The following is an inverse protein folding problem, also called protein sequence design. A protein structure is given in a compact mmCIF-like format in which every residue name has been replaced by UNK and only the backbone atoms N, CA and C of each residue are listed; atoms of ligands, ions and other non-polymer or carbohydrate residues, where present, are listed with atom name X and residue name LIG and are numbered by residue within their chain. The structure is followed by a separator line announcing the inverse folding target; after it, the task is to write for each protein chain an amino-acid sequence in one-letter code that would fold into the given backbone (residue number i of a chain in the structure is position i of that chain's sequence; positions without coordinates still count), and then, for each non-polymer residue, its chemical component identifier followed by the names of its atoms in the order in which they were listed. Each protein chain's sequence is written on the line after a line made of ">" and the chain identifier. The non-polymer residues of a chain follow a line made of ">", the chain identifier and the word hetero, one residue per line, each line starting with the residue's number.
data_IF_847524278027
#
_entry.id   IF_847524278027
#
_cell.length_a   1.000
_cell.length_b   1.000
_cell.length_c   1.000
_cell.angle_alpha   90.00
_cell.angle_beta   90.00
_cell.angle_gamma   90.00
#
_symmetry.space_group_name_H-M   'P 1'
#
loop_
_entity.id
_entity.type
_entity.pdbx_description
1 polymer ?
#
# COMPACT_ATOMS: atom_id res chain seq x y z
N UNK A 1 -14.12 8.81 -3.65
CA UNK A 1 -12.91 7.50 -4.26
C UNK A 1 -12.28 7.47 -3.76
N UNK A 2 -11.89 6.16 -3.12
CA UNK A 2 -10.79 5.59 -2.47
C UNK A 2 -10.47 4.32 -2.84
N UNK A 3 -8.50 3.99 -2.53
CA UNK A 3 -8.16 3.71 -3.18
C UNK A 3 -7.04 2.47 -1.50
N UNK A 4 -7.03 1.19 -1.79
CA UNK A 4 -6.11 0.36 -1.23
C UNK A 4 -4.72 -0.36 -1.73
N UNK A 5 -3.81 -0.15 -1.14
CA UNK A 5 -2.61 -1.32 -1.99
C UNK A 5 -2.51 -2.20 -1.00
N UNK A 6 -2.02 -3.14 -1.92
CA UNK A 6 -1.80 -4.67 -1.09
C UNK A 6 -0.44 -4.77 -1.50
N UNK A 7 -0.19 -5.13 -0.55
CA UNK A 7 1.85 -5.83 -0.97
C UNK A 7 1.50 -7.26 -0.63
N UNK A 8 2.36 -7.97 -1.61
CA UNK A 8 2.53 -9.38 -0.49
C UNK A 8 3.66 -10.16 -1.12
N UNK A 9 4.66 -10.10 -0.28
CA UNK A 9 5.57 -11.18 0.46
C UNK A 9 5.09 -12.48 -0.19
N UNK A 10 5.00 -13.44 -1.19
CA UNK A 10 4.76 -14.46 -1.23
C UNK A 10 5.25 -15.85 -0.47
N UNK A 11 6.94 -15.54 -0.69
CA UNK A 11 7.81 -16.81 -0.20
C UNK A 11 7.79 -16.80 1.13
N UNK A 12 7.15 -15.95 2.30
CA UNK A 12 6.64 -16.04 3.41
C UNK A 12 5.50 -16.28 4.00
N UNK A 13 4.15 -15.85 2.98
CA UNK A 13 2.86 -15.17 3.25
C UNK A 13 2.45 -14.33 4.09
N UNK A 14 3.07 -13.16 3.69
CA UNK A 14 2.93 -11.92 4.45
C UNK A 14 2.36 -10.41 3.56
N UNK A 15 0.92 -10.05 4.06
CA UNK A 15 0.40 -9.27 3.48
C UNK A 15 0.48 -7.86 3.67
N UNK A 16 0.70 -6.66 3.28
CA UNK A 16 0.54 -5.57 3.68
C UNK A 16 -0.65 -4.51 2.80
N UNK A 17 -1.37 -4.26 3.59
CA UNK A 17 -2.70 -3.20 3.52
C UNK A 17 -2.09 -1.69 3.44
N UNK A 18 -1.97 -1.06 2.49
CA UNK A 18 -2.02 0.73 2.98
C UNK A 18 -3.03 1.46 2.33
N UNK A 19 -3.25 2.14 2.79
CA UNK A 19 -4.19 3.27 1.92
C UNK A 19 -4.56 4.63 2.29
N UNK A 20 -5.06 5.84 1.55
CA UNK A 20 -4.88 7.06 2.32
C UNK A 20 -6.51 7.87 1.60
N UNK A 21 -7.30 7.89 2.39
CA UNK A 21 -8.53 8.53 1.99
C UNK A 21 -9.06 9.50 2.92
N UNK A 22 -9.31 11.08 2.55
CA UNK A 22 -9.71 11.95 3.00
C UNK A 22 -9.42 12.15 4.65
N UNK A 23 -7.81 11.67 4.83
CA UNK A 23 -7.68 12.29 6.07
C UNK A 23 -7.21 11.26 6.85
N UNK A 24 -7.66 9.74 6.31
CA UNK A 24 -7.78 8.98 6.96
C UNK A 24 -6.40 8.15 6.20
N UNK A 25 -6.09 7.09 7.19
CA UNK A 25 -4.62 6.60 6.22
C UNK A 25 -5.06 4.96 7.68
N UNK A 26 -4.74 3.76 6.25
CA UNK A 26 -4.41 2.60 6.96
C UNK A 26 -3.02 2.14 6.81
N UNK A 27 -2.51 1.30 7.54
CA UNK A 27 -1.16 0.66 7.04
C UNK A 27 -1.83 -0.51 8.31
N UNK A 28 -1.64 -2.05 7.52
CA UNK A 28 -1.77 -3.16 8.56
C UNK A 28 -1.07 -4.11 7.74
N UNK A 29 -0.45 -5.05 8.77
CA UNK A 29 0.33 -6.58 8.37
C UNK A 29 -0.61 -7.58 8.74
N UNK A 30 -0.53 -8.66 7.48
CA UNK A 30 -1.36 -9.64 7.83
C UNK A 30 -0.68 -10.45 7.50
N UNK A 31 -1.30 -11.97 7.57
CA UNK A 31 -0.61 -13.17 7.66
C UNK A 31 -1.27 -13.69 6.35
N UNK A 32 -0.82 -14.50 5.33
CA UNK A 32 -1.99 -15.56 4.29
C UNK A 32 -1.03 -16.64 4.32
N UNK A 33 -1.84 -17.38 4.01
CA UNK A 33 -1.42 -18.80 3.38
C UNK A 33 -0.54 -19.06 1.77
N UNK A 34 0.66 -19.41 2.37
CA UNK A 34 1.76 -19.44 0.59
C UNK A 34 0.88 -20.18 -0.37
N UNK A 35 -0.30 -20.30 -0.37
CA UNK A 35 -1.17 -20.84 -1.80
C UNK A 35 -2.48 -19.43 -2.34
N UNK A 36 -2.25 -18.31 -1.20
CA UNK A 36 -2.55 -17.31 -1.07
C UNK A 36 -2.68 -16.29 -2.94
N UNK A 37 -3.12 -16.06 -3.51
CA UNK A 37 -3.82 -15.07 -4.53
C UNK A 37 -4.85 -13.82 -3.94
N UNK A 38 -3.98 -12.34 -4.65
CA UNK A 38 -4.91 -11.56 -4.42
C UNK A 38 -6.83 -11.82 -4.54
N UNK A 39 -7.42 -11.28 -3.75
CA UNK A 39 -8.77 -11.54 -3.52
C UNK A 39 -9.23 -10.37 -4.75
N UNK A 40 -10.08 -11.58 -5.56
CA UNK A 40 -10.88 -10.84 -6.71
C UNK A 40 -12.27 -10.08 -5.77
N UNK A 41 -12.85 -8.90 -5.71
CA UNK A 41 -14.34 -8.84 -5.17
C UNK A 41 -14.81 -9.20 -6.06
N UNK A 42 -16.35 -9.65 -5.92
CA UNK A 42 -17.38 -9.91 -6.74
C UNK A 42 -17.94 -8.19 -7.06
N UNK A 43 -18.19 -8.33 -8.04
CA UNK A 43 -18.61 -7.14 -9.50
C UNK A 43 -19.39 -6.10 -8.80
N UNK A 44 -20.43 -6.87 -8.06
CA UNK A 44 -21.54 -6.12 -7.24
C UNK A 44 -20.96 -4.64 -5.61
N UNK A 45 -20.19 -5.16 -5.79
CA UNK A 45 -19.66 -4.30 -4.33
C UNK A 45 -18.84 -3.26 -4.65
N UNK A 46 -18.38 -3.03 -6.55
CA UNK A 46 -17.96 -2.20 -6.75
C UNK A 46 -16.77 -1.68 -6.44
N UNK A 47 -15.77 -2.41 -6.78
CA UNK A 47 -14.34 -2.28 -5.95
C UNK A 47 -13.51 -2.66 -7.58
N UNK A 48 -12.63 -2.31 -8.39
CA UNK A 48 -12.17 -1.94 -9.03
C UNK A 48 -10.52 -3.14 -8.57
N UNK A 49 -9.80 -3.73 -9.26
CA UNK A 49 -8.51 -4.34 -9.12
C UNK A 49 -7.87 -4.00 -10.17
N UNK A 50 -6.18 -3.40 -9.81
CA UNK A 50 -5.56 -3.96 -10.68
C UNK A 50 -5.30 -5.36 -11.00
N UNK A 51 -3.93 -5.74 -12.14
CA UNK A 51 -3.68 -6.73 -12.51
C UNK A 51 -2.91 -7.75 -11.49
N UNK A 52 -3.66 -8.64 -10.87
CA UNK A 52 -3.41 -9.79 -9.59
C UNK A 52 -2.95 -10.71 -10.04
N UNK A 53 -2.51 -11.46 -10.87
CA UNK A 53 -1.44 -12.88 -11.09
C UNK A 53 -0.54 -13.26 -10.16
N UNK A 54 -0.49 -13.88 -9.12
CA UNK A 54 0.96 -14.16 -9.17
C UNK A 54 2.06 -15.11 -10.26
N UNK A 55 2.77 -15.29 -10.38
CA UNK A 55 3.26 -16.07 -11.56
C UNK A 55 4.30 -16.13 -11.08
N UNK A 56 5.53 -16.10 -10.21
CA UNK A 56 6.39 -16.38 -9.72
C UNK A 56 6.59 -15.85 -8.01
N UNK A 57 7.87 -16.48 -7.06
CA UNK A 57 8.07 -15.58 -6.04
C UNK A 57 8.69 -14.38 -5.90
N UNK A 58 8.14 -13.60 -4.33
CA UNK A 58 8.84 -12.32 -4.66
C UNK A 58 7.73 -11.35 -3.97
N UNK A 59 7.78 -10.07 -4.09
CA UNK A 59 7.18 -9.12 -3.80
C UNK A 59 6.10 -8.43 -4.53
N UNK A 60 4.45 -8.80 -4.66
CA UNK A 60 3.69 -8.50 -5.51
C UNK A 60 2.80 -7.15 -5.24
N UNK A 61 2.30 -6.40 -5.82
CA UNK A 61 1.93 -5.00 -5.85
C UNK A 61 0.26 -4.85 -6.59
N UNK A 62 -0.79 -4.85 -5.80
CA UNK A 62 -2.25 -4.89 -6.27
C UNK A 62 -2.82 -3.73 -5.31
N UNK A 63 -3.45 -2.69 -6.53
CA UNK A 63 -4.21 -1.99 -6.52
C UNK A 63 -5.83 -1.75 -6.18
N UNK A 64 -6.51 -1.77 -4.83
CA UNK A 64 -7.68 -1.85 -5.15
C UNK A 64 -8.55 -0.79 -5.06
N UNK A 65 -9.40 0.02 -5.76
CA UNK A 65 -9.86 1.29 -6.10
C UNK A 65 -11.46 0.87 -6.01
N UNK A 66 -12.25 1.39 -5.30
CA UNK A 66 -13.70 2.02 -5.34
C UNK A 66 -14.19 3.59 -5.57
N UNK A 67 -15.34 4.17 -5.86
CA UNK A 67 -16.02 4.79 -6.15
C UNK A 67 -16.96 5.19 -4.94
N UNK A 68 -17.44 4.22 -4.43
CA UNK A 68 -18.47 4.24 -3.55
C UNK A 68 -18.16 3.96 -2.50
N UNK A 69 -17.27 2.52 -2.54
CA UNK A 69 -16.77 2.50 -1.28
C UNK A 69 -15.29 3.42 -0.47
N UNK A 70 -15.66 3.43 0.80
CA UNK A 70 -14.70 4.48 1.47
C UNK A 70 -13.02 3.39 2.07
N UNK A 71 -12.40 3.71 2.53
CA UNK A 71 -11.07 3.39 2.71
C UNK A 71 -11.01 1.78 3.34
N UNK A 72 -11.95 2.28 4.74
CA UNK A 72 -12.10 1.14 5.52
C UNK A 72 -12.77 -0.11 4.53
N UNK A 73 -13.97 0.17 4.51
CA UNK A 73 -14.92 -0.85 3.24
C UNK A 73 -14.02 -1.40 2.36
N UNK A 74 -13.19 -0.89 2.05
CA UNK A 74 -12.22 -1.52 1.33
C UNK A 74 -11.07 -2.48 1.93
N UNK A 75 -10.82 -1.97 2.92
CA UNK A 75 -9.71 -2.59 3.34
C UNK A 75 -10.47 -3.81 4.69
N UNK A 76 -11.52 -3.75 4.91
CA UNK A 76 -12.44 -4.98 5.36
C UNK A 76 -12.46 -6.22 4.50
N UNK A 77 -12.65 -5.67 3.39
CA UNK A 77 -12.96 -6.92 1.47
C UNK A 77 -11.72 -7.18 1.58
N UNK A 78 -10.45 -6.53 1.82
CA UNK A 78 -9.31 -7.19 1.62
C UNK A 78 -8.59 -8.44 2.66
N UNK A 79 -8.91 -8.08 3.52
CA UNK A 79 -8.24 -8.11 4.73
C UNK A 79 -9.29 -9.59 5.40
N UNK A 80 -10.75 -9.86 4.77
CA UNK A 80 -11.64 -10.67 5.25
C UNK A 80 -10.47 -12.32 5.56
N UNK A 81 -11.24 -12.47 6.15
CA UNK A 81 -10.78 -13.88 7.42
C UNK A 81 -9.46 -13.82 6.94
N UNK A 82 -8.07 -12.77 7.07
CA UNK A 82 -7.21 -12.90 7.74
C UNK A 82 -6.37 -12.37 8.44
N UNK A 83 -5.28 -13.36 9.56
CA UNK A 83 -5.39 -12.67 10.58
C UNK A 83 -4.30 -11.29 10.79
N UNK A 84 -5.08 -10.12 11.47
CA UNK A 84 -3.77 -9.10 11.54
C UNK A 84 -2.56 -9.71 12.54
N UNK A 85 -1.22 -9.25 12.07
CA UNK A 85 -0.11 -9.27 12.63
C UNK A 85 0.49 -8.13 13.28
N UNK A 86 -0.46 -7.12 12.44
CA UNK A 86 0.62 -5.74 12.44
C UNK A 86 1.42 -5.31 14.02
N UNK A 87 1.28 -6.03 15.29
CA UNK A 87 1.71 -5.60 16.06
C UNK A 87 2.85 -6.51 16.48
N UNK A 88 2.49 -7.82 16.01
CA UNK A 88 3.60 -8.58 15.97
C UNK A 88 3.87 -9.67 14.83
N UNK A 89 4.28 -9.32 13.70
CA UNK A 89 4.56 -9.71 12.73
C UNK A 89 5.76 -10.80 12.83
N UNK A 90 5.88 -11.98 13.24
CA UNK A 90 6.89 -12.51 13.55
C UNK A 90 7.17 -13.51 11.97
N UNK A 91 8.41 -12.69 11.67
CA UNK A 91 8.74 -13.79 10.49
C UNK A 91 9.65 -14.92 11.25
N UNK A 92 10.11 -14.94 12.20
CA UNK A 92 10.85 -16.05 12.50
C UNK A 92 10.86 -17.46 12.49
N UNK A 93 11.25 -18.38 11.40
CA UNK A 93 11.43 -19.51 11.81
C UNK A 93 11.85 -20.11 13.68
N UNK A 94 11.62 -21.55 13.54
CA UNK A 94 12.43 -21.17 15.11
C UNK A 94 13.89 -21.72 15.13
N UNK A 95 14.36 -21.83 13.71
CA UNK A 95 16.00 -21.51 14.34
C UNK A 95 16.51 -20.33 14.26
N UNK A 96 15.68 -18.71 13.72
CA UNK A 96 15.72 -17.70 14.58
C UNK A 96 15.19 -17.05 15.72
N UNK A 97 14.13 -17.75 15.94
CA UNK A 97 13.72 -17.85 17.84
C UNK A 97 14.49 -18.29 18.51
N UNK A 98 15.35 -19.27 18.09
CA UNK A 98 16.59 -19.82 19.43
C UNK A 98 17.60 -19.01 19.37
N UNK A 99 18.32 -18.57 17.77
CA UNK A 99 19.48 -17.47 17.86
C UNK A 99 18.95 -15.61 18.62
N UNK A 100 18.10 -15.80 18.60
CA UNK A 100 17.39 -14.58 19.31
C UNK A 100 17.28 -14.67 21.39
N UNK A 101 16.80 -15.73 21.49
CA UNK A 101 16.81 -16.92 22.73
C UNK A 101 18.36 -16.69 23.17
N UNK A 102 19.04 -17.38 22.76
CA UNK A 102 20.50 -16.99 22.70
C UNK A 102 21.44 -16.04 23.09
N UNK A 103 21.02 -14.89 22.52
CA UNK A 103 21.45 -13.68 22.23
C UNK A 103 21.02 -12.78 23.52
N UNK A 104 19.61 -13.26 23.68
CA UNK A 104 18.93 -12.13 24.90
C UNK A 104 19.61 -12.67 25.91
N UNK A 105 19.98 -14.18 26.07
CA UNK A 105 20.10 -14.87 27.78
C UNK A 105 21.56 -14.20 27.84
N UNK A 106 22.30 -14.16 26.58
CA UNK A 106 23.75 -13.56 26.82
C UNK A 106 23.73 -12.12 27.00
N UNK A 107 22.98 -11.13 26.87
CA UNK A 107 22.29 -9.40 26.92
C UNK A 107 22.52 -9.89 28.55
N UNK A 108 21.36 -10.81 28.88
CA UNK A 108 21.20 -10.72 30.28
C UNK A 108 22.41 -10.95 31.17
N UNK A 109 23.31 -11.96 31.00
CA UNK A 109 24.19 -12.47 31.55
C UNK A 109 25.72 -11.08 31.32
N UNK A 110 25.48 -10.44 30.33
CA UNK A 110 26.46 -9.41 30.85
C UNK A 110 26.67 -8.17 30.86
N UNK A 111 25.13 -7.77 30.80
CA UNK A 111 24.04 -6.21 31.86
C UNK A 111 24.38 -6.69 33.32
N UNK A 112 25.04 -7.81 33.62
CA UNK A 112 24.90 -7.98 35.46
C UNK A 112 26.37 -7.71 35.62
N UNK A 113 27.62 -7.84 34.63
CA UNK A 113 28.73 -7.39 34.89
C UNK A 113 29.19 -5.93 34.33
N UNK A 114 28.67 -5.82 33.62
CA UNK A 114 28.84 -4.36 32.69
C UNK A 114 28.00 -3.37 32.94
N UNK A 115 28.82 -1.87 33.03
CA UNK A 115 28.25 -0.66 33.57
C UNK A 115 27.51 0.13 31.90
N UNK A 116 27.92 -0.85 30.91
CA UNK A 116 27.25 0.16 29.72
C UNK A 116 27.80 -1.08 28.93
N UNK A 117 26.78 -1.67 27.85
CA UNK A 117 26.91 -2.68 26.78
C UNK A 117 27.08 -1.89 25.34
N UNK A 118 28.13 -2.86 24.68
CA UNK A 118 27.85 -2.07 23.53
C UNK A 118 27.49 -2.80 22.41
N UNK A 119 27.04 -2.42 20.98
CA UNK A 119 26.49 -3.64 20.31
C UNK A 119 27.85 -4.82 19.61
N UNK A 120 29.14 -3.91 19.56
CA UNK A 120 30.23 -4.44 19.13
C UNK A 120 31.05 -4.89 20.18
N UNK A 121 30.61 -5.08 21.50
CA UNK A 121 30.82 -5.72 22.58
C UNK A 121 30.23 -7.44 22.29
N UNK A 122 28.86 -6.89 21.85
CA UNK A 122 27.91 -8.35 22.08
C UNK A 122 27.75 -8.70 21.04
N UNK A 123 28.37 -8.66 19.70
CA UNK A 123 28.29 -9.07 18.63
C UNK A 123 30.30 -9.90 18.50
N UNK A 124 31.35 -9.81 19.12
CA UNK A 124 32.16 -10.12 19.33
C UNK A 124 32.64 -11.75 19.02
N UNK A 125 31.83 -12.39 20.72
CA UNK A 125 31.38 -13.55 20.82
C UNK A 125 30.26 -14.57 19.78
N UNK A 126 29.94 -13.92 18.85
CA UNK A 126 29.09 -14.78 17.51
C UNK A 126 27.57 -14.82 18.37
N UNK A 127 27.58 -14.70 19.86
CA UNK A 127 25.85 -14.50 20.27
C UNK A 127 24.96 -14.15 19.71
N UNK A 128 25.06 -13.15 19.22
CA UNK A 128 24.44 -11.92 18.94
C UNK A 128 24.82 -11.28 17.68
N UNK A 129 23.73 -11.01 16.65
CA UNK A 129 23.51 -10.45 15.02
C UNK A 129 23.17 -9.21 14.94
N UNK A 130 23.14 -8.36 13.95
CA UNK A 130 22.52 -7.08 13.70
C UNK A 130 21.23 -7.73 13.78
N UNK A 131 20.39 -8.17 13.17
CA UNK A 131 19.16 -8.83 13.07
C UNK A 131 18.59 -9.24 14.24
N UNK A 132 19.60 -9.91 15.31
CA UNK A 132 18.81 -10.33 16.43
C UNK A 132 18.64 -9.35 17.52
N UNK A 133 19.46 -8.31 17.03
CA UNK A 133 19.52 -7.22 18.08
C UNK A 133 18.36 -6.14 17.95
N UNK A 134 18.39 -6.17 16.65
CA UNK A 134 16.86 -4.96 15.81
C UNK A 134 15.81 -6.04 16.32
N UNK A 135 16.13 -7.64 16.42
CA UNK A 135 14.62 -8.12 16.65
C UNK A 135 14.21 -7.73 18.07
N UNK A 136 14.93 -7.69 18.96
CA UNK A 136 15.51 -7.41 20.03
C UNK A 136 14.35 -6.36 20.86
N UNK A 137 15.01 -5.22 20.07
CA UNK A 137 14.79 -3.94 19.78
C UNK A 137 12.94 -3.97 19.65
N UNK A 138 12.85 -4.23 18.22
CA UNK A 138 11.46 -4.17 18.05
C UNK A 138 10.55 -4.72 18.64
N UNK A 139 10.67 -5.96 19.42
CA UNK A 139 10.00 -6.68 20.69
C UNK A 139 9.44 -5.40 21.97
N UNK A 140 10.40 -4.42 21.74
CA UNK A 140 10.53 -3.70 22.89
C UNK A 140 11.68 -4.55 24.35
N UNK A 141 12.33 -5.23 24.22
CA UNK A 141 13.14 -5.80 25.25
C UNK A 141 14.52 -5.14 25.04
N UNK A 142 15.08 -4.93 24.07
CA UNK A 142 16.24 -4.28 24.11
C UNK A 142 16.16 -2.21 23.55
N UNK A 143 16.53 -1.66 24.61
CA UNK A 143 16.91 -0.40 24.36
C UNK A 143 18.14 0.16 23.06
N UNK A 144 18.22 0.85 22.62
CA UNK A 144 18.91 1.09 21.53
C UNK A 144 19.21 2.67 21.77
N UNK A 145 20.56 3.09 22.00
CA UNK A 145 20.82 4.70 21.57
C UNK A 145 22.26 4.59 20.78
N UNK A 146 22.59 5.78 20.42
CA UNK A 146 23.94 5.99 19.93
C UNK A 146 24.18 6.41 17.98
N UNK A 147 25.08 6.47 17.88
CA UNK A 147 25.47 7.41 16.64
C UNK A 147 25.15 6.28 15.61
N UNK A 148 24.59 5.12 15.50
CA UNK A 148 24.12 3.96 14.37
C UNK A 148 23.01 4.14 14.94
N UNK A 149 21.71 4.33 15.97
CA UNK A 149 20.42 4.34 16.18
C UNK A 149 19.17 4.02 15.75
N UNK A 150 19.29 4.84 14.42
CA UNK A 150 18.50 5.02 13.13
C UNK A 150 17.51 3.87 12.47
N UNK A 151 17.75 2.73 13.19
CA UNK A 151 16.95 1.37 13.03
C UNK A 151 15.94 1.19 14.15
N UNK A 152 16.61 1.52 15.21
CA UNK A 152 15.90 1.16 16.50
C UNK A 152 14.34 1.90 16.73
N UNK A 153 13.51 0.90 16.84
CA UNK A 153 12.42 1.68 17.27
C UNK A 153 12.26 2.56 18.91
N UNK A 154 11.75 3.38 19.30
CA UNK A 154 11.82 3.84 20.02
C UNK A 154 10.95 2.80 21.15
N UNK A 155 11.56 2.53 22.86
CA UNK A 155 11.33 1.81 23.70
C UNK A 155 10.97 2.74 24.57
N UNK A 156 10.13 2.89 25.40
CA UNK A 156 9.60 3.47 26.86
C UNK A 156 10.56 2.53 27.94
N UNK A 157 10.35 1.32 28.19
CA UNK A 157 11.29 1.26 29.30
C UNK A 157 11.87 0.01 29.07
N UNK A 158 12.78 -0.23 28.92
CA UNK A 158 13.67 -1.60 27.92
C UNK A 158 14.29 -2.36 29.35
N UNK A 159 14.04 -3.77 28.97
CA UNK A 159 14.66 -4.44 30.00
C UNK A 159 16.46 -3.83 29.83
N UNK A 160 16.79 -3.99 28.80
CA UNK A 160 18.53 -3.79 28.51
C UNK A 160 18.79 -2.31 27.74
N UNK A 161 19.82 -1.84 28.19
CA UNK A 161 20.02 -0.81 27.58
C UNK A 161 21.79 -0.64 26.31
N UNK A 162 21.31 -0.75 25.28
CA UNK A 162 23.09 -0.40 24.43
C UNK A 162 23.16 0.37 23.67
N UNK A 163 24.51 1.12 23.64
CA UNK A 163 25.02 1.75 22.56
C UNK A 163 25.63 0.95 21.39
N UNK A 164 24.67 1.76 20.07
CA UNK A 164 24.71 1.14 18.57
C UNK A 164 26.29 1.88 18.08
N UNK A 165 27.38 1.53 18.44
CA UNK A 165 28.83 2.10 18.58
C UNK A 165 29.45 1.85 17.06
N UNK A 166 28.76 1.02 16.05
CA UNK A 166 29.00 0.52 15.16
C UNK A 166 28.25 0.14 13.71
N UNK A 167 28.03 0.35 13.03
CA UNK A 167 27.14 0.66 11.71
C UNK A 167 26.90 -0.72 11.08
N UNK A 168 25.47 -0.56 11.09
CA UNK A 168 24.90 -1.91 11.05
C UNK A 168 25.01 -2.63 9.10
N UNK A 169 25.48 -3.72 8.27
CA UNK A 169 25.26 -3.98 6.96
C UNK A 169 23.61 -3.53 6.74
N UNK A 170 23.61 -3.21 5.97
CA UNK A 170 22.17 -3.40 5.25
C UNK A 170 21.58 -4.51 4.70
N UNK A 171 22.26 -5.37 3.80
CA UNK A 171 21.85 -7.02 4.02
C UNK A 171 21.74 -7.58 5.16
N UNK A 172 22.11 -7.50 6.21
CA UNK A 172 21.96 -8.34 7.31
C UNK A 172 20.99 -7.64 7.94
N UNK A 173 20.12 -6.20 7.90
CA UNK A 173 19.18 -5.94 8.20
C UNK A 173 17.77 -6.38 7.31
N UNK A 174 18.16 -7.14 6.10
CA UNK A 174 16.66 -7.09 5.64
C UNK A 174 16.30 -8.22 5.10
N UNK A 175 14.97 -8.67 5.42
CA UNK A 175 14.29 -9.93 5.36
C UNK A 175 14.93 -10.75 3.90
N UNK A 176 14.89 -11.58 3.76
CA UNK A 176 15.72 -11.68 2.36
C UNK A 176 16.68 -11.11 1.92
N UNK A 177 17.35 -10.02 2.14
CA UNK A 177 18.72 -9.59 1.69
C UNK A 177 18.18 -8.61 1.19
N UNK A 178 17.01 -8.07 0.21
CA UNK A 178 16.38 -7.89 -0.84
C UNK A 178 16.30 -6.02 -0.60
N UNK A 179 16.72 -5.32 -1.39
CA UNK A 179 16.08 -3.73 -1.78
C UNK A 179 15.18 -3.87 -3.03
N UNK A 180 13.88 -3.53 -2.91
CA UNK A 180 12.65 -3.51 -3.36
C UNK A 180 12.70 -1.89 -4.35
N UNK A 181 13.44 -1.94 -5.71
CA UNK A 181 13.44 -0.54 -6.62
C UNK A 181 12.49 -0.80 -7.27
N UNK A 182 12.24 0.51 -8.05
CA UNK A 182 11.58 1.01 -9.35
C UNK A 182 11.86 0.34 -10.28
N UNK A 183 11.48 -0.27 -11.45
CA UNK A 183 11.98 -0.95 -12.63
C UNK A 183 11.95 0.22 -13.80
N UNK A 184 12.05 1.32 -13.69
CA UNK A 184 11.71 2.56 -14.44
C UNK A 184 13.14 3.40 -14.18
N UNK A 185 13.39 3.81 -13.19
CA UNK A 185 14.41 5.07 -12.51
C UNK A 185 15.86 4.14 -12.18
N UNK A 186 16.69 4.28 -12.78
CA UNK A 186 17.97 4.00 -12.33
C UNK A 186 18.28 4.49 -11.29
N UNK A 187 17.88 5.95 -10.98
CA UNK A 187 17.96 6.90 -10.21
C UNK A 187 17.39 7.69 -8.69
N UNK A 188 16.33 6.86 -8.74
CA UNK A 188 15.66 7.02 -6.86
C UNK A 188 16.52 6.57 -5.97
N UNK A 189 16.95 7.72 -5.26
CA UNK A 189 17.79 7.33 -4.14
C UNK A 189 16.93 6.46 -3.25
N UNK A 190 15.69 6.08 -3.29
CA UNK A 190 14.63 5.69 -2.36
C UNK A 190 14.61 3.94 -3.06
N UNK A 191 14.65 3.56 -2.20
CA UNK A 191 14.36 1.99 -1.71
C UNK A 191 13.73 1.26 -0.87
N UNK A 192 12.60 0.25 -1.46
CA UNK A 192 11.57 -0.19 -0.16
C UNK A 192 12.14 -1.97 0.36
N UNK A 193 12.12 -1.86 1.66
CA UNK A 193 12.69 -3.26 1.77
C UNK A 193 11.72 -4.00 3.09
N UNK A 194 11.89 -5.15 3.09
CA UNK A 194 11.15 -5.90 4.13
C UNK A 194 12.07 -5.59 5.21
N UNK A 195 11.80 -5.67 6.64
CA UNK A 195 12.44 -5.32 7.88
C UNK A 195 10.93 -5.57 9.33
N UNK A 196 11.87 -6.67 9.71
CA UNK A 196 10.57 -7.11 10.97
C UNK A 196 9.41 -7.19 10.48
N UNK A 197 8.80 -8.16 9.64
CA UNK A 197 7.37 -8.28 8.88
C UNK A 197 7.24 -6.92 8.67
N UNK A 198 7.66 -5.82 8.44
CA UNK A 198 7.12 -4.15 7.70
C UNK A 198 7.72 -3.69 6.53
N UNK A 199 7.16 -3.22 6.15
CA UNK A 199 8.17 -2.43 4.78
C UNK A 199 7.99 -1.47 5.52
N UNK A 200 9.29 -0.69 4.83
CA UNK A 200 10.08 0.45 5.35
C UNK A 200 10.71 1.09 3.98
N UNK A 201 10.51 2.09 3.94
CA UNK A 201 11.49 2.77 2.50
C UNK A 201 12.90 3.52 3.39
N UNK A 202 13.99 3.34 2.44
CA UNK A 202 14.96 3.77 2.45
C UNK A 202 15.46 4.68 1.77
N UNK A 203 16.28 5.78 2.10
CA UNK A 203 17.10 6.81 1.22
C UNK A 203 18.89 6.22 1.02
N UNK A 204 19.08 5.86 -0.33
CA UNK A 204 20.19 6.17 -0.36
C UNK A 204 21.32 7.22 -0.21
N UNK A 205 22.19 7.53 0.39
CA UNK A 205 23.09 8.21 0.46
C UNK A 205 24.19 7.80 0.16
N UNK A 206 25.55 9.00 -0.53
CA UNK A 206 26.62 8.64 -1.15
C UNK A 206 27.34 9.97 -0.37
N UNK A 207 28.01 9.18 0.39
CA UNK A 207 29.56 10.08 0.89
C UNK A 207 30.30 10.33 -0.46
N UNK A 208 30.72 11.18 -0.40
CA UNK A 208 31.93 11.45 -1.33
C UNK A 208 32.98 11.25 -0.74
N UNK A 209 33.24 10.94 0.79
CA UNK A 209 34.62 11.19 1.22
C UNK A 209 35.19 9.60 1.58
N UNK A 210 34.22 8.54 1.36
CA UNK A 210 34.20 7.26 1.34
C UNK A 210 34.16 6.27 0.62
N UNK A 211 33.32 6.26 -0.33
CA UNK A 211 33.17 5.44 -1.05
C UNK A 211 31.87 4.19 -0.78
N UNK A 212 31.40 5.19 0.23
CA UNK A 212 30.33 4.09 1.07
C UNK A 212 28.80 4.25 0.68
N UNK A 213 28.10 3.88 0.33
CA UNK A 213 26.35 3.69 0.20
C UNK A 213 26.18 3.60 1.80
N UNK A 214 25.22 4.41 2.33
CA UNK A 214 24.39 4.59 3.73
C UNK A 214 22.95 4.92 3.10
N UNK A 215 22.27 4.17 4.09
CA UNK A 215 21.09 3.86 3.92
C UNK A 215 20.57 4.53 5.51
N UNK A 216 19.11 5.29 5.08
CA UNK A 216 18.49 5.66 6.03
C UNK A 216 17.31 6.03 5.53
N UNK A 217 16.51 5.32 7.30
CA UNK A 217 15.26 5.16 6.82
C UNK A 217 14.57 6.21 6.96
N UNK A 218 13.65 6.47 6.10
CA UNK A 218 12.32 7.76 5.50
C UNK A 218 10.84 7.29 6.39
N UNK A 219 10.99 6.24 6.54
CA UNK A 219 9.59 5.52 7.23
C UNK A 219 10.14 4.97 8.70
N UNK A 220 9.24 5.65 9.84
CA UNK A 220 9.74 5.36 10.84
C UNK A 220 9.61 4.07 11.35
N UNK A 221 10.47 3.65 12.30
CA UNK A 221 10.07 2.27 12.62
C UNK A 221 9.29 2.34 14.29
N UNK A 222 9.46 1.02 14.43
CA UNK A 222 8.06 1.11 15.54
C UNK A 222 6.85 2.34 15.46
N UNK A 223 6.24 2.70 14.63
CA UNK A 223 5.57 3.77 14.35
C UNK A 223 4.90 3.45 13.05
N UNK A 224 4.75 2.00 12.62
CA UNK A 224 4.48 1.57 11.21
C UNK A 224 2.66 1.94 10.67
N UNK A 225 2.25 2.02 11.33
CA UNK A 225 0.51 2.50 11.27
C UNK A 225 0.60 4.53 10.79
N UNK A 226 1.73 5.01 11.03
CA UNK A 226 2.00 6.53 10.30
C UNK A 226 2.52 6.52 9.17
N UNK A 227 3.28 5.40 8.47
CA UNK A 227 4.06 5.10 7.19
C UNK A 227 3.25 4.79 6.21
N UNK A 228 2.10 4.55 6.58
CA UNK A 228 1.05 4.72 5.32
C UNK A 228 1.12 5.64 3.95
N UNK A 229 1.51 7.12 4.24
CA UNK A 229 1.32 8.30 3.49
C UNK A 229 2.43 8.03 2.51
N UNK A 230 3.86 7.59 3.11
CA UNK A 230 5.13 7.85 2.35
C UNK A 230 4.56 6.42 1.57
N UNK A 231 4.61 5.38 2.20
CA UNK A 231 4.34 3.82 1.37
C UNK A 231 3.38 3.93 0.01
N UNK A 232 2.50 4.43 0.29
CA UNK A 232 1.50 4.80 -1.02
C UNK A 232 2.48 5.54 -1.69
N UNK A 233 2.56 7.00 -1.74
CA UNK A 233 3.48 7.51 -2.52
C UNK A 233 4.60 7.03 -3.40
N UNK A 234 5.38 6.19 -2.10
CA UNK A 234 5.77 5.45 -3.16
C UNK A 234 6.26 4.23 -4.21
N UNK A 235 5.12 3.70 -3.74
CA UNK A 235 4.92 2.84 -5.14
C UNK A 235 4.01 3.01 -6.14
N UNK A 236 3.29 4.26 -6.25
CA UNK A 236 2.51 5.40 -7.20
C UNK A 236 3.50 5.44 -7.84
N UNK A 237 4.68 6.70 -7.25
CA UNK A 237 6.01 6.58 -8.41
C UNK A 237 6.73 5.49 -9.12
N UNK A 238 6.87 4.49 -8.03
CA UNK A 238 7.67 3.55 -8.99
C UNK A 238 6.46 2.52 -9.33
N UNK A 239 5.68 2.17 -9.78
CA UNK A 239 4.69 1.47 -10.24
C UNK A 239 3.91 1.93 -11.16
N UNK A 240 4.28 2.20 -12.12
CA UNK A 240 3.53 3.16 -13.39
C UNK A 240 2.14 2.71 -13.81
N UNK A 241 2.18 1.16 -13.83
CA UNK A 241 1.17 0.70 -13.90
C UNK A 241 -0.30 1.09 -13.05
N UNK A 242 0.18 0.50 -11.56
CA UNK A 242 -0.40 0.90 -10.30
C UNK A 242 -1.09 2.50 -10.49
N UNK A 243 0.51 3.46 -10.61
CA UNK A 243 -0.61 4.82 -11.13
C UNK A 243 -1.34 5.35 -12.10
N UNK A 244 -1.06 4.62 -13.53
CA UNK A 244 -2.15 4.69 -14.12
C UNK A 244 -3.57 4.01 -13.86
N UNK A 245 -3.49 3.01 -13.26
CA UNK A 245 -4.57 2.32 -12.73
C UNK A 245 -5.50 3.69 -12.09
N UNK A 246 -4.97 3.92 -10.68
CA UNK A 246 -5.49 4.86 -10.11
C UNK A 246 -5.97 5.69 -10.56
N UNK A 247 -5.18 6.47 -11.95
CA UNK A 247 -5.65 7.52 -12.36
C UNK A 247 -6.53 7.26 -13.31
N UNK A 248 -7.23 6.43 -14.10
CA UNK A 248 -8.04 6.49 -14.44
C UNK A 248 -9.23 6.20 -12.96
N UNK A 249 -9.13 5.58 -12.30
CA UNK A 249 -10.46 5.67 -11.52
C UNK A 249 -10.58 6.54 -11.05
N UNK A 250 -9.75 8.23 -10.89
CA UNK A 250 -9.97 9.10 -10.33
C UNK A 250 -10.80 10.01 -11.16
N UNK A 251 -10.24 9.92 -13.01
CA UNK A 251 -10.71 10.53 -13.98
C UNK A 251 -12.09 9.99 -14.07
N UNK A 252 -12.83 8.78 -13.65
CA UNK A 252 -13.93 8.09 -13.75
C UNK A 252 -14.64 8.70 -12.33
N UNK A 253 -13.93 9.11 -11.26
CA UNK A 253 -14.74 9.66 -10.42
C UNK A 253 -15.56 11.06 -10.49
N UNK A 254 -14.70 11.91 -11.00
CA UNK A 254 -14.51 13.45 -10.82
C UNK A 254 -15.63 13.32 -12.43
N UNK A 255 -15.34 12.99 -13.03
CA UNK A 255 -16.85 12.41 -14.24
C UNK A 255 -18.06 12.12 -13.66
N UNK A 256 -17.81 11.07 -12.46
CA UNK A 256 -19.42 10.71 -12.15
C UNK A 256 -19.87 11.78 -11.34
N UNK A 257 -19.05 12.73 -10.28
CA UNK A 257 -19.52 14.16 -10.09
C UNK A 257 -20.10 14.73 -10.22
N UNK A 258 -19.19 15.96 -11.67
CA UNK A 258 -19.28 16.85 -12.41
C UNK A 258 -20.97 16.54 -13.37
N UNK A 259 -21.09 15.40 -13.64
CA UNK A 259 -22.13 14.94 -14.30
C UNK A 259 -23.43 15.45 -13.55
N UNK A 260 -24.04 15.40 -12.08
CA UNK A 260 -24.89 15.91 -11.65
C UNK A 260 -25.75 14.15 -11.44
N UNK A 261 -25.45 12.77 -12.48
CA UNK A 261 -25.74 11.96 -12.20
C UNK A 261 -25.66 11.48 -10.59
N UNK A 262 -25.00 11.58 -9.89
CA UNK A 262 -24.77 11.59 -8.04
C UNK A 262 -26.76 11.60 -7.76
N UNK A 263 -27.60 12.56 -8.06
CA UNK A 263 -28.66 12.62 -7.77
C UNK A 263 -29.82 12.03 -7.97
N UNK A 264 -29.58 11.12 -8.99
CA UNK A 264 -30.24 10.16 -9.81
C UNK A 264 -29.63 9.27 -9.73
N UNK A 265 -29.16 8.47 -8.62
CA UNK A 265 -28.54 7.64 -8.55
C UNK A 265 -28.48 7.36 -6.70
N UNK A 266 -28.07 8.50 -6.24
CA UNK A 266 -28.48 8.76 -4.52
C UNK A 266 -29.68 8.39 -3.97
N UNK A 267 -30.82 9.05 -4.93
CA UNK A 267 -32.32 9.04 -4.10
C UNK A 267 -32.67 7.73 -4.83
N UNK A 268 -32.26 6.94 -5.35
CA UNK A 268 -32.50 5.47 -5.02
C UNK A 268 -31.76 4.54 -3.63
N UNK A 269 -31.02 5.17 -3.58
CA UNK A 269 -30.08 4.32 -2.54
C UNK A 269 -29.87 5.29 -0.93
N UNK A 270 -29.94 6.07 -0.74
CA UNK A 270 -29.96 6.57 0.80
C UNK A 270 -31.14 6.73 1.34
N UNK A 271 -32.48 6.61 1.02
CA UNK A 271 -33.91 6.28 1.64
C UNK A 271 -33.77 4.53 2.28
N UNK A 272 -33.12 3.75 1.56
CA UNK A 272 -33.11 2.49 1.85
C UNK A 272 -31.35 1.93 2.89
N UNK A 273 -30.17 3.03 2.48
CA UNK A 273 -29.20 2.41 3.03
C UNK A 273 -29.06 2.65 4.74
N UNK A 274 -29.70 3.71 5.16
CA UNK A 274 -29.88 4.20 6.18
C UNK A 274 -30.94 3.25 7.35
N UNK A 275 -31.41 2.37 7.15
CA UNK A 275 -32.47 1.28 7.64
C UNK A 275 -32.14 -0.24 7.51
N UNK A 276 -31.31 -0.77 6.32
CA UNK A 276 -30.37 -1.93 5.90
C UNK A 276 -29.33 -2.19 7.02
N UNK A 277 -28.69 -1.50 7.37
CA UNK A 277 -26.82 -1.83 8.02
C UNK A 277 -27.02 -2.80 9.27
N UNK A 278 -28.48 -2.64 10.18
CA UNK A 278 -28.52 -3.26 11.26
C UNK A 278 -29.18 -4.19 11.20
N UNK A 279 -30.12 -4.77 10.17
CA UNK A 279 -30.68 -5.99 10.34
C UNK A 279 -30.92 -6.73 9.09
N UNK A 280 -30.40 -7.76 8.71
CA UNK A 280 -30.65 -8.95 8.31
C UNK A 280 -31.00 -9.17 6.77
N UNK A 281 -30.15 -10.19 6.42
CA UNK A 281 -30.26 -11.10 5.35
C UNK A 281 -30.13 -10.50 4.00
N UNK A 282 -28.77 -11.63 3.09
CA UNK A 282 -28.01 -10.70 1.84
C UNK A 282 -29.41 -11.03 0.51
N UNK A 283 -30.38 -11.89 0.76
CA UNK A 283 -30.50 -12.41 -0.56
C UNK A 283 -32.00 -11.67 -1.66
N UNK A 284 -32.10 -10.49 -0.92
CA UNK A 284 -33.15 -10.02 -1.43
C UNK A 284 -32.81 -8.01 -2.06
N UNK A 285 -31.91 -8.11 -1.90
CA UNK A 285 -31.51 -6.56 -3.13
C UNK A 285 -32.04 -6.76 -4.31
N UNK A 286 -32.77 -6.15 -4.92
CA UNK A 286 -32.99 -5.17 -6.24
C UNK A 286 -31.78 -4.48 -6.58
N UNK A 287 -30.93 -4.86 -7.21
CA UNK A 287 -29.56 -4.25 -7.27
C UNK A 287 -29.51 -3.02 -8.21
N UNK A 288 -28.61 -2.15 -8.41
CA UNK A 288 -28.44 -1.07 -8.82
C UNK A 288 -27.59 -1.81 -9.96
N UNK A 289 -27.98 -1.63 -11.07
CA UNK A 289 -27.35 -2.59 -12.33
C UNK A 289 -26.72 -1.59 -13.27
N UNK A 290 -25.53 -1.51 -12.13
CA UNK A 290 -23.63 -1.05 -12.77
C UNK A 290 -24.11 -1.31 -14.39
N UNK A 291 -23.84 -0.48 -15.52
CA UNK A 291 -23.98 -1.29 -16.32
C UNK A 291 -23.21 -2.22 -17.06
N UNK A 292 -23.57 -3.43 -16.71
CA UNK A 292 -23.21 -4.36 -17.05
C UNK A 292 -24.57 -5.48 -18.10
N UNK A 293 -24.50 -4.89 -19.22
CA UNK A 293 -25.33 -5.18 -19.87
C UNK A 293 -24.40 -6.56 -20.61
N UNK A 294 -24.11 -7.69 -20.92
CA UNK A 294 -23.73 -8.62 -21.98
C UNK A 294 -23.94 -8.17 -23.22
N UNK A 295 -24.93 -7.35 -23.49
CA UNK A 295 -24.73 -7.32 -25.12
C UNK A 295 -23.92 -5.67 -25.27
N UNK A 296 -23.18 -5.68 -24.53
CA UNK A 296 -21.90 -4.36 -24.87
C UNK A 296 -20.95 -5.00 -24.61
N UNK A 297 -20.75 -5.78 -24.05
CA UNK A 297 -19.63 -6.71 -24.25
C UNK A 297 -19.41 -7.14 -25.92
N UNK A 298 -18.36 -5.92 -26.61
CA UNK A 298 -18.24 -6.78 -27.95
C UNK A 298 -16.63 -7.19 -27.68
N UNK A 299 -16.87 -9.00 -27.82
CA UNK A 299 -16.04 -10.38 -27.51
C UNK A 299 -14.57 -9.65 -28.28
N UNK A 300 -14.42 -8.80 -28.57
CA UNK A 300 -13.39 -8.54 -29.30
C UNK A 300 -12.10 -6.98 -29.27
N UNK A 301 -12.62 -6.39 -27.82
CA UNK A 301 -11.37 -5.41 -27.27
C UNK A 301 -11.57 -5.71 -25.93
N UNK A 302 -10.11 -5.88 -25.23
CA UNK A 302 -9.54 -5.74 -23.87
C UNK A 302 -10.56 -5.05 -22.81
N UNK A 303 -11.59 -4.25 -23.19
CA UNK A 303 -11.49 -2.76 -22.25
C UNK A 303 -13.22 -2.60 -22.15
N UNK A 304 -13.98 -1.99 -21.39
CA UNK A 304 -14.94 -1.87 -21.23
C UNK A 304 -15.26 -0.06 -21.59
N UNK A 305 -15.62 -0.47 -22.70
CA UNK A 305 -16.39 1.25 -23.84
C UNK A 305 -17.71 1.48 -23.10
N UNK A 306 -17.67 2.29 -22.36
CA UNK A 306 -19.31 3.26 -21.90
C UNK A 306 -19.91 3.67 -23.62
N UNK A 307 -20.80 2.78 -24.02
CA UNK A 307 -21.50 3.42 -25.39
C UNK A 307 -23.15 3.95 -24.41
N UNK A 308 -22.30 5.00 -24.25
CA UNK A 308 -24.01 5.65 -23.87
C UNK A 308 -25.11 6.23 -24.20
N UNK A 309 -25.39 4.86 -25.28
CA UNK A 309 -26.55 5.27 -26.35
C UNK A 309 -27.49 4.86 -26.73
N UNK A 310 -28.07 3.26 -26.00
CA UNK A 310 -29.31 2.88 -26.43
C UNK A 310 -30.72 2.92 -25.72
N UNK A 311 -30.45 3.41 -24.16
CA UNK A 311 -31.60 3.36 -23.56
C UNK A 311 -31.52 4.57 -22.53
N UNK A 312 -31.29 5.51 -22.66
CA UNK A 312 -30.87 6.68 -21.93
C UNK A 312 -32.05 7.84 -21.77
N UNK A 313 -32.85 7.54 -23.25
CA UNK A 313 -33.80 8.10 -23.64
C UNK A 313 -35.01 8.12 -23.11
N UNK A 314 -35.79 6.28 -22.89
CA UNK A 314 -36.29 5.99 -22.07
C UNK A 314 -36.32 5.75 -20.33
N UNK A 315 -35.07 6.14 -20.02
CA UNK A 315 -35.15 6.63 -18.65
C UNK A 315 -35.02 7.71 -18.36
N UNK A 316 -34.79 8.59 -19.16
CA UNK A 316 -34.77 10.27 -18.97
C UNK A 316 -35.96 10.58 -19.20
N UNK A 317 -36.91 10.08 -20.34
CA UNK A 317 -38.25 10.42 -20.06
C UNK A 317 -38.91 10.04 -18.74
N UNK A 318 -38.99 9.05 -18.53
CA UNK A 318 -39.59 8.33 -17.43
C UNK A 318 -39.10 9.02 -15.61
N UNK A 319 -38.18 9.81 -15.78
CA UNK A 319 -37.63 10.11 -14.79
C UNK A 319 -38.10 11.66 -15.14
N UNK A 320 -38.91 12.12 -16.20
CA UNK A 320 -39.48 13.81 -16.03
C UNK A 320 -38.27 14.92 -16.50
N UNK A 321 -37.62 14.54 -16.58
CA UNK A 321 -35.64 15.36 -16.61
C UNK A 321 -36.06 16.05 -18.43
N UNK A 322 -35.55 17.53 -18.44
CA UNK A 322 -36.04 18.05 -19.16
C UNK A 322 -34.58 17.60 -20.73
N UNK A 323 -35.46 17.71 -21.58
CA UNK A 323 -35.45 17.18 -23.19
C UNK A 323 -33.83 17.13 -23.79
N UNK A 324 -33.01 16.19 -23.58
CA UNK A 324 -32.14 15.87 -24.28
C UNK A 324 -31.43 16.14 -25.64
N UNK A 325 -30.74 17.10 -26.28
CA UNK A 325 -30.44 17.26 -27.34
C UNK A 325 -29.58 16.56 -28.33
N UNK A 326 -30.25 15.85 -29.64
CA UNK A 326 -29.52 14.79 -30.64
C UNK A 326 -28.34 15.25 -30.67
N UNK A 327 -27.19 14.56 -30.49
CA UNK A 327 -25.73 15.02 -30.91
C UNK A 327 -25.59 13.83 -31.75
N UNK A 328 -25.27 14.15 -33.01
CA UNK A 328 -24.62 13.73 -34.76
C UNK A 328 -23.42 12.76 -34.73
N UNK A 329 -22.60 13.15 -33.78
CA UNK A 329 -21.67 12.62 -33.55
C UNK A 329 -21.90 11.73 -32.35
N UNK A 330 -22.81 11.25 -31.99
CA UNK A 330 -23.15 9.98 -31.01
C UNK A 330 -24.18 9.02 -31.50
N UNK A 331 -24.90 9.73 -32.74
CA UNK A 331 -25.95 9.26 -33.32
C UNK A 331 -27.19 8.72 -31.99
N UNK A 332 -27.43 9.67 -30.75
CA UNK A 332 -27.84 9.79 -29.80
C UNK A 332 -28.36 10.89 -28.77
N UNK A 333 -29.10 10.76 -28.09
CA UNK A 333 -29.74 11.72 -27.10
C UNK A 333 -28.89 11.94 -26.19
N UNK A 334 -28.23 13.31 -26.14
CA UNK A 334 -27.52 13.15 -24.62
C UNK A 334 -28.34 14.39 -23.85
N UNK A 335 -28.25 14.16 -22.25
CA UNK A 335 -28.64 15.20 -20.97
C UNK A 335 -27.78 16.41 -21.71
N UNK A 336 -28.51 17.47 -21.62
CA UNK A 336 -28.18 18.85 -22.02
C UNK A 336 -27.08 19.62 -20.70
N UNK A 337 -27.51 18.89 -19.73
CA UNK A 337 -26.21 19.48 -18.77
C UNK A 337 -24.78 18.64 -19.09
N UNK A 338 -24.35 17.81 -19.91
CA UNK A 338 -23.93 17.02 -20.45
C UNK A 338 -22.92 17.57 -21.79
N UNK A 339 -23.67 18.85 -22.56
CA UNK A 339 -22.93 19.20 -23.54
C UNK A 339 -21.74 19.50 -23.59
N UNK A 340 -20.69 19.49 -22.71
CA UNK A 340 -19.50 19.72 -22.70
C UNK A 340 -18.52 18.93 -23.26
N UNK A 341 -18.44 19.12 -24.46
CA UNK A 341 -18.00 18.48 -25.34
C UNK A 341 -16.21 17.95 -25.09
N UNK A 342 -15.54 18.67 -24.29
CA UNK A 342 -15.02 18.24 -23.33
C UNK A 342 -15.06 17.64 -22.73
N UNK A 343 -15.95 17.14 -21.48
CA UNK A 343 -16.22 16.05 -20.54
C UNK A 343 -16.65 14.99 -21.32
N UNK A 344 -17.50 15.44 -22.29
CA UNK A 344 -17.69 14.10 -22.86
C UNK A 344 -16.61 13.74 -23.72
N UNK A 345 -15.79 14.36 -24.24
CA UNK A 345 -14.67 13.74 -25.13
C UNK A 345 -13.55 12.81 -24.01
N UNK A 346 -13.33 13.19 -22.77
CA UNK A 346 -12.92 12.57 -21.77
C UNK A 346 -13.61 10.89 -21.70
N UNK A 347 -14.95 11.18 -21.24
CA UNK A 347 -15.77 10.01 -21.38
C UNK A 347 -15.33 8.74 -22.25
N UNK A 348 -15.23 9.16 -23.27
CA UNK A 348 -14.97 8.12 -24.67
C UNK A 348 -13.74 7.63 -24.39
N UNK A 349 -12.18 8.13 -23.80
CA UNK A 349 -11.01 7.70 -23.86
C UNK A 349 -11.07 7.10 -22.57
N UNK A 350 -11.73 7.16 -21.73
CA UNK A 350 -11.77 6.36 -20.51
C UNK A 350 -11.85 4.73 -20.52
N UNK A 351 -11.16 4.10 -21.03
CA UNK A 351 -11.59 2.97 -20.89
C UNK A 351 -10.96 1.70 -19.11
N UNK A 352 -12.32 1.37 -18.38
CA UNK A 352 -12.19 1.07 -17.30
C UNK A 352 -11.47 -0.68 -17.89
N UNK A 353 -10.28 -1.28 -16.71
CA UNK A 353 -9.86 -2.21 -17.55
C UNK A 353 -10.96 -3.08 -16.78
N UNK A 354 -11.56 -4.64 -17.63
CA UNK A 354 -12.11 -5.70 -17.29
C UNK A 354 -12.02 -6.11 -15.82
N UNK A 355 -12.76 -6.48 -14.92
CA UNK A 355 -12.58 -6.83 -13.75
C UNK A 355 -11.90 -8.67 -13.92
N UNK A 356 -12.13 -9.15 -15.59
CA UNK A 356 -11.49 -10.09 -15.69
C UNK A 356 -10.10 -10.26 -16.23
N UNK A 357 -9.62 -8.78 -16.00
CA UNK A 357 -8.25 -8.83 -16.54
C UNK A 357 -6.89 -9.16 -15.47
N UNK A 358 -7.87 -9.49 -13.85
CA UNK A 358 -7.15 -10.47 -13.08
C UNK A 358 -5.73 -11.34 -13.72
N UNK A 359 -6.22 -12.06 -14.84
CA UNK A 359 -5.24 -12.61 -14.87
C UNK A 359 -3.47 -12.25 -15.71
N UNK A 360 -3.82 -11.01 -15.72
CA UNK A 360 -2.47 -10.85 -15.86
C UNK A 360 -1.61 -10.49 -14.51
N UNK A 361 -0.61 -10.74 -14.70
CA UNK A 361 0.38 -11.13 -13.90
C UNK A 361 0.69 -9.54 -12.68
N UNK A 362 0.37 -9.58 -11.54
CA UNK A 362 0.55 -8.44 -10.57
C UNK A 362 2.09 -8.09 -10.68
N UNK A 363 1.87 -6.24 -10.67
CA UNK A 363 3.39 -6.21 -10.65
C UNK A 363 4.02 -6.20 -9.68
N UNK A 364 5.22 -6.34 -9.92
CA UNK A 364 6.69 -6.87 -8.74
C UNK A 364 7.62 -5.53 -9.11
N UNK A 365 8.23 -5.09 -7.96
CA UNK A 365 9.46 -4.72 -7.77
C UNK A 365 10.66 -5.07 -8.22
N UNK A 366 11.51 -4.63 -8.53
CA UNK A 366 12.89 -5.40 -9.14
C UNK A 366 13.63 -5.30 -7.75
N UNK A 367 14.25 -6.55 -7.53
CA UNK A 367 15.05 -6.98 -6.31
C UNK A 367 17.19 -6.94 -6.79
N UNK A 368 17.12 -6.11 -5.35
CA UNK A 368 18.74 -5.62 -5.88
C UNK A 368 19.12 -5.92 -3.86
N UNK A 369 20.47 -6.65 -3.89
CA UNK A 369 21.16 -7.02 -2.89
C UNK A 369 21.51 -5.58 -2.16
N UNK A 370 21.16 -6.00 -1.06
CA UNK A 370 21.05 -4.81 0.20
C UNK A 370 22.15 -4.27 0.93
N UNK A 371 22.99 -3.79 -0.65
CA UNK A 371 24.79 -3.15 -0.14
C UNK A 371 24.74 -2.08 0.36
N UNK A 372 25.80 -1.97 1.74
CA UNK A 372 25.86 -0.92 1.76
C UNK A 372 25.60 -1.09 3.76
N UNK A 373 25.92 0.32 4.35
CA UNK A 373 25.83 0.57 5.74
C UNK A 373 24.27 1.49 6.14
N UNK A 374 23.65 0.64 7.18
CA UNK A 374 22.72 1.36 7.75
C UNK A 374 23.28 2.83 8.72
N UNK A 375 22.55 3.99 8.74
CA UNK A 375 23.22 5.03 9.39
C UNK A 375 24.01 5.22 9.63
N UNK A 376 24.38 6.75 9.04
CA UNK A 376 26.01 7.66 9.17
C UNK A 376 26.03 8.25 10.47
N UNK A 377 27.04 8.26 10.87
CA UNK A 377 27.70 9.37 12.02
C UNK A 377 27.27 10.88 12.04
N UNK A 378 27.11 10.84 10.79
CA UNK A 378 27.38 12.34 10.55
C UNK A 378 25.97 13.28 11.07
N UNK A 379 24.95 12.55 11.29
CA UNK A 379 23.43 13.16 11.06
C UNK A 379 23.18 13.45 12.18
N UNK A 380 24.18 13.26 13.62
CA UNK A 380 24.26 14.07 14.92
C UNK A 380 24.44 15.50 14.97
N UNK A 381 25.52 15.89 13.65
CA UNK A 381 25.56 16.93 13.73
C UNK A 381 24.75 18.20 13.26
N UNK A 382 24.16 17.89 12.05
CA UNK A 382 23.59 19.08 11.08
C UNK A 382 22.18 19.07 11.04
N UNK A 383 21.57 17.87 12.30
CA UNK A 383 19.92 18.10 12.01
C UNK A 383 19.89 18.06 13.41
N UNK A 384 18.93 18.92 14.28
CA UNK A 384 17.88 19.18 15.24
C UNK A 384 17.02 17.41 14.85
N UNK A 385 15.67 17.54 15.94
CA UNK A 385 15.11 16.61 15.99
C UNK A 385 14.51 16.48 14.57
N UNK A 386 13.64 15.33 14.03
CA UNK A 386 13.26 15.16 12.42
C UNK A 386 12.47 16.44 12.21
N UNK A 387 12.90 17.55 10.78
CA UNK A 387 12.24 18.56 10.91
C UNK A 387 11.15 17.59 10.09
N UNK A 388 9.96 18.40 10.54
CA UNK A 388 8.44 17.91 9.90
C UNK A 388 8.16 17.94 8.36
N UNK A 389 7.96 16.58 8.02
CA UNK A 389 7.95 16.01 6.64
C UNK A 389 7.20 17.04 6.15
N UNK A 390 7.89 17.17 4.82
CA UNK A 390 7.39 18.37 3.76
C UNK A 390 6.31 17.98 3.22
N UNK A 391 5.51 19.26 4.09
CA UNK A 391 3.63 19.37 3.78
C UNK A 391 3.56 19.10 2.13
N UNK A 392 3.91 18.01 2.06
CA UNK A 392 3.50 17.68 0.25
C UNK A 392 1.95 18.22 0.14
N UNK A 393 1.52 19.38 0.63
CA UNK A 393 -0.34 19.71 -0.25
C UNK A 393 0.31 19.86 -1.39
N UNK A 394 -0.98 19.35 -1.80
CA UNK A 394 -1.27 20.04 -3.48
C UNK A 394 -0.35 19.17 -4.44
N UNK A 395 -0.56 17.82 -4.93
CA UNK A 395 -1.24 17.75 -6.52
C UNK A 395 -2.48 16.85 -6.68
N UNK A 396 -3.04 16.73 -5.67
CA UNK A 396 -4.30 15.92 -5.44
C UNK A 396 -5.66 16.86 -4.74
N UNK A 397 -5.90 17.40 -5.93
CA UNK A 397 -7.28 18.21 -6.12
C UNK A 397 -7.89 18.07 -7.10
#
# INVERSE_FOLDING_TARGET
>A
MSCAIAILLNTVGRLVVTGLDNGLSHYGVYNVPLSYQFLVPEEKLGIHVSASQITQPGTHVVAYCSIINNLSQLVDVIIKDLPDITRSPKLSSSEHVNLETKCRSYIEKKSLAAVELSMSELKKDGYCTDDNLASLNFQGILGVSGNYSCFAAPVEAPNFNITADEPIRMESFLSEGELLRDRGLLISPNAMAWFQGHLHIFEQRVSDDDDHTWWYPLTRIGQEDSNAPIIVDFIYQAIPQISWFMNVIIGFNKLMVTTSLPSLMLNASQEESNKAYHNRNPENFDHPKYIYDEQFSDRRKDYIQFKFCKDTSKLLNNLGLPTSEYDESFGCHVPKYMSDEESIGQLKTIKLPPQSDTSVPAETFTSQPGKGWLCDERDLWENGPPKKAPSISRKLQ
#
